data_IF_517079343868
#
_entry.id   IF_517079343868
#
_cell.length_a   1.000
_cell.length_b   1.000
_cell.length_c   1.000
_cell.angle_alpha   90.00
_cell.angle_beta   90.00
_cell.angle_gamma   90.00
#
_symmetry.space_group_name_H-M   'P 1'
#
loop_
_entity.id
_entity.type
_entity.pdbx_description
1 polymer ?
#
# COMPACT_ATOMS: atom_id res chain seq x y z
N UNK A 1 -39.44 18.61 -1.23
CA UNK A 1 -39.13 17.67 -0.47
C UNK A 1 -38.00 17.72 0.07
N UNK A 2 -37.27 18.71 1.09
CA UNK A 2 -35.85 18.38 1.74
C UNK A 2 -36.36 17.95 3.56
N UNK A 3 -35.46 16.73 3.09
CA UNK A 3 -34.89 16.19 4.89
C UNK A 3 -33.59 16.01 4.49
N UNK A 4 -33.21 17.17 5.15
CA UNK A 4 -31.33 16.80 5.22
C UNK A 4 -31.45 16.47 6.62
N UNK A 5 -31.29 15.05 7.10
CA UNK A 5 -30.93 14.72 8.27
C UNK A 5 -29.96 15.04 8.78
N UNK A 6 -29.88 16.26 9.87
CA UNK A 6 -28.47 16.74 10.59
C UNK A 6 -28.11 15.97 11.31
N UNK A 7 -27.18 15.27 11.28
CA UNK A 7 -26.53 13.96 12.23
C UNK A 7 -25.87 15.11 13.24
N UNK A 8 -26.28 15.33 14.43
CA UNK A 8 -25.53 15.58 15.90
C UNK A 8 -24.52 14.44 15.86
N UNK A 9 -22.95 15.37 15.25
CA UNK A 9 -21.93 14.99 15.97
C UNK A 9 -21.38 14.98 17.42
N UNK A 10 -21.80 14.21 17.96
CA UNK A 10 -21.08 14.13 18.99
C UNK A 10 -19.63 13.87 19.53
N UNK A 11 -19.17 14.68 20.25
CA UNK A 11 -17.67 14.57 20.25
C UNK A 11 -17.42 13.11 20.69
N UNK A 12 -16.33 12.84 19.55
CA UNK A 12 -15.65 11.28 19.94
C UNK A 12 -14.71 11.37 21.36
N UNK A 13 -14.81 10.27 22.47
CA UNK A 13 -14.48 10.02 23.35
C UNK A 13 -13.26 9.06 23.14
N UNK A 14 -11.31 9.63 23.26
CA UNK A 14 -10.63 8.83 23.55
C UNK A 14 -10.65 8.27 24.43
N UNK A 15 -9.26 6.80 24.40
CA UNK A 15 -9.59 6.29 25.81
C UNK A 15 -8.45 5.95 25.81
N UNK A 16 -7.62 6.07 27.00
CA UNK A 16 -6.25 5.46 27.72
C UNK A 16 -6.11 4.24 27.79
N UNK A 17 -4.85 3.81 27.71
CA UNK A 17 -4.77 2.38 27.36
C UNK A 17 -5.11 1.57 28.08
N UNK A 18 -5.51 2.52 29.60
CA UNK A 18 -5.81 1.18 30.64
C UNK A 18 -7.31 0.82 30.30
N UNK A 19 -8.43 1.75 30.26
CA UNK A 19 -9.30 1.38 29.27
C UNK A 19 -9.57 0.43 28.51
N UNK A 20 -8.56 0.54 27.34
CA UNK A 20 -8.28 0.00 26.10
C UNK A 20 -8.46 -1.60 26.09
N UNK A 21 -7.52 -2.01 27.05
CA UNK A 21 -7.01 -3.33 27.73
C UNK A 21 -7.92 -4.01 28.51
N UNK A 22 -8.91 -2.79 29.90
CA UNK A 22 -9.67 -3.26 30.36
C UNK A 22 -11.31 -3.74 29.29
N UNK A 23 -11.49 -3.09 28.53
CA UNK A 23 -12.67 -3.44 27.64
C UNK A 23 -12.28 -4.59 26.64
N UNK A 24 -11.13 -4.61 26.28
CA UNK A 24 -10.96 -5.96 25.63
C UNK A 24 -10.84 -7.42 26.45
N UNK A 25 -10.53 -6.92 27.66
CA UNK A 25 -10.40 -8.01 29.04
C UNK A 25 -11.97 -8.29 28.66
N UNK A 26 -12.53 -7.58 29.09
CA UNK A 26 -14.36 -7.81 29.32
C UNK A 26 -14.98 -8.67 27.82
N UNK A 27 -14.41 -8.14 26.85
CA UNK A 27 -14.87 -8.78 25.52
C UNK A 27 -14.94 -10.28 25.82
N UNK A 28 -13.76 -10.69 26.08
CA UNK A 28 -12.58 -11.79 25.78
C UNK A 28 -12.87 -12.44 27.20
N UNK A 29 -13.35 -12.30 28.25
CA UNK A 29 -13.91 -12.80 29.36
C UNK A 29 -15.32 -12.92 30.27
N UNK A 30 -15.81 -11.84 29.76
CA UNK A 30 -17.34 -11.36 30.33
C UNK A 30 -18.71 -11.89 29.35
N UNK A 31 -18.14 -11.18 28.06
CA UNK A 31 -19.08 -11.85 26.83
C UNK A 31 -18.54 -12.73 26.20
N UNK A 32 -16.97 -13.53 26.47
CA UNK A 32 -16.93 -14.88 25.90
C UNK A 32 -16.69 -14.64 24.03
N UNK A 33 -16.29 -13.81 23.49
CA UNK A 33 -15.72 -13.37 22.00
C UNK A 33 -14.45 -14.50 22.08
N UNK A 34 -13.87 -15.34 21.28
CA UNK A 34 -13.41 -15.67 20.97
C UNK A 34 -11.82 -14.65 20.38
N UNK A 35 -10.24 -14.72 20.86
CA UNK A 35 -9.47 -14.33 20.08
C UNK A 35 -9.38 -13.84 18.47
N UNK A 36 -9.74 -15.19 18.10
CA UNK A 36 -9.38 -15.16 16.27
C UNK A 36 -10.90 -14.46 15.68
N UNK A 37 -12.07 -14.26 16.55
CA UNK A 37 -13.36 -13.53 16.19
C UNK A 37 -12.94 -11.88 16.16
N UNK A 38 -12.35 -11.71 17.29
CA UNK A 38 -12.44 -10.39 17.69
C UNK A 38 -10.69 -10.35 16.91
N UNK A 39 -10.17 -10.53 16.54
CA UNK A 39 -8.94 -10.28 15.68
C UNK A 39 -9.28 -10.24 14.08
N UNK A 40 -10.78 -11.17 13.67
CA UNK A 40 -10.77 -10.68 12.04
C UNK A 40 -11.85 -9.75 11.94
N UNK A 41 -12.72 -9.77 12.89
CA UNK A 41 -13.45 -8.18 12.69
C UNK A 41 -13.00 -6.93 12.83
N UNK A 42 -11.24 -7.09 13.30
CA UNK A 42 -10.29 -5.96 13.39
C UNK A 42 -10.05 -5.95 11.96
N UNK A 43 -9.15 -6.92 11.46
CA UNK A 43 -8.57 -7.19 10.23
C UNK A 43 -9.56 -6.70 8.92
N UNK A 44 -10.81 -7.28 9.47
CA UNK A 44 -11.81 -6.81 8.42
C UNK A 44 -11.68 -5.16 8.30
N UNK A 45 -12.35 -4.47 9.80
CA UNK A 45 -12.85 -2.99 9.47
C UNK A 45 -11.24 -2.52 9.08
N UNK A 46 -10.04 -2.61 9.43
CA UNK A 46 -8.58 -2.09 8.94
C UNK A 46 -8.83 -2.04 7.55
N UNK A 47 -9.01 -3.13 6.84
CA UNK A 47 -9.72 -3.35 5.04
C UNK A 47 -10.29 -2.58 4.70
N UNK A 48 -11.48 -2.23 5.12
CA UNK A 48 -12.87 -1.77 4.79
C UNK A 48 -12.32 -0.51 4.80
N UNK A 49 -11.67 0.59 5.93
CA UNK A 49 -10.88 1.87 5.84
C UNK A 49 -10.13 2.18 4.81
N UNK A 50 -9.30 0.91 4.48
CA UNK A 50 -8.03 1.16 3.29
C UNK A 50 -8.82 1.19 1.98
N UNK A 51 -10.07 0.28 1.83
CA UNK A 51 -10.88 -0.01 0.55
C UNK A 51 -11.66 1.73 0.48
N UNK A 52 -11.77 2.60 1.72
CA UNK A 52 -13.03 3.67 1.33
C UNK A 52 -11.93 5.10 0.93
N UNK A 53 -10.49 5.02 1.42
CA UNK A 53 -9.89 5.87 1.51
C UNK A 53 -8.59 5.61 0.22
N UNK A 54 -8.66 4.59 -0.24
CA UNK A 54 -7.97 4.14 -1.39
C UNK A 54 -8.82 3.51 -2.41
N UNK A 55 -9.88 3.77 -2.57
CA UNK A 55 -10.91 3.07 -3.94
C UNK A 55 -9.98 2.36 -4.96
N UNK A 56 -10.35 1.41 -5.59
CA UNK A 56 -9.45 0.86 -6.36
C UNK A 56 -9.16 1.68 -7.74
N UNK A 57 -10.58 2.49 -8.12
CA UNK A 57 -10.64 3.23 -9.22
C UNK A 57 -9.84 4.71 -9.12
N UNK A 58 -9.17 4.89 -7.82
CA UNK A 58 -8.32 6.00 -7.86
C UNK A 58 -7.02 5.84 -7.50
N UNK A 59 -6.84 4.22 -7.97
CA UNK A 59 -5.18 4.24 -7.98
C UNK A 59 -4.40 4.51 -9.20
N UNK A 60 -3.47 5.07 -9.56
CA UNK A 60 -2.93 5.20 -10.61
C UNK A 60 -2.11 4.20 -11.30
N UNK A 61 -1.41 2.74 -10.65
CA UNK A 61 -1.12 2.05 -11.04
C UNK A 61 -2.39 0.83 -11.53
N UNK A 62 -2.09 0.41 -12.52
CA UNK A 62 -2.57 -0.73 -12.92
C UNK A 62 -2.49 -1.73 -11.81
N UNK A 63 -2.27 -1.84 -11.13
CA UNK A 63 -2.45 -3.03 -10.10
C UNK A 63 -2.50 -2.04 -8.68
N UNK A 64 -3.29 -2.93 -7.77
CA UNK A 64 -3.55 -2.23 -6.48
C UNK A 64 -2.77 -2.60 -5.40
N UNK A 65 -1.07 -2.62 -5.30
CA UNK A 65 -0.49 -3.41 -4.83
C UNK A 65 -0.14 -2.90 -3.24
N UNK A 66 -0.36 -3.56 -2.18
CA UNK A 66 -0.16 -3.26 -1.09
C UNK A 66 0.74 -4.13 -0.20
N UNK A 67 1.55 -3.32 1.06
CA UNK A 67 2.49 -3.94 1.44
C UNK A 67 2.12 -4.03 3.15
N UNK A 68 1.80 -5.17 3.80
CA UNK A 68 1.26 -5.16 4.90
C UNK A 68 2.41 -5.86 5.97
N UNK A 69 3.02 -4.92 6.79
CA UNK A 69 3.95 -5.08 7.55
C UNK A 69 3.85 -5.91 8.83
N UNK A 70 4.21 -7.04 9.17
CA UNK A 70 3.35 -7.62 10.76
C UNK A 70 3.97 -8.01 11.60
N UNK A 71 4.01 -6.91 12.40
CA UNK A 71 4.77 -7.19 14.17
C UNK A 71 4.47 -8.76 14.98
N UNK A 72 5.43 -9.19 15.85
CA UNK A 72 4.96 -10.65 16.16
C UNK A 72 4.27 -10.77 17.13
N UNK A 73 3.56 -9.62 17.36
CA UNK A 73 2.65 -9.59 18.72
C UNK A 73 0.74 -9.54 17.77
N UNK A 74 -0.31 -9.05 18.92
CA UNK A 74 -1.36 -8.73 18.23
C UNK A 74 -1.76 -8.06 17.26
N UNK A 75 -1.05 -7.02 16.87
CA UNK A 75 -1.34 -5.94 15.68
C UNK A 75 -0.56 -6.31 14.47
N UNK A 76 0.14 -7.42 14.68
CA UNK A 76 0.60 -8.67 13.32
C UNK A 76 -0.46 -9.78 13.58
N UNK A 77 -1.15 -10.25 13.96
CA UNK A 77 -2.60 -11.11 13.93
C UNK A 77 -3.65 -10.12 12.89
N UNK A 78 -4.03 -9.20 13.89
CA UNK A 78 -4.96 -8.06 13.04
C UNK A 78 -4.36 -7.40 10.90
N UNK A 79 -3.21 -7.26 11.43
CA UNK A 79 -2.28 -6.91 10.27
C UNK A 79 -2.81 -7.94 8.99
N UNK A 80 -2.39 -9.74 9.44
CA UNK A 80 -2.80 -10.82 8.96
C UNK A 80 -4.41 -10.95 8.10
N UNK A 81 -4.70 -10.39 9.16
CA UNK A 81 -6.52 -11.20 8.98
C UNK A 81 -6.65 -9.85 8.15
N UNK A 82 -6.30 -8.52 8.39
CA UNK A 82 -6.25 -7.13 7.35
C UNK A 82 -5.96 -7.61 5.55
N UNK A 83 -4.71 -8.43 5.79
CA UNK A 83 -3.83 -8.57 4.40
C UNK A 83 -5.03 -9.91 3.53
N UNK A 84 -5.58 -11.19 4.59
CA UNK A 84 -6.60 -11.90 3.71
C UNK A 84 -7.94 -11.10 3.17
N UNK A 85 -8.57 -9.83 4.16
CA UNK A 85 -9.53 -8.79 3.68
C UNK A 85 -9.17 -8.35 2.40
N UNK A 86 -8.09 -7.75 2.41
CA UNK A 86 -7.62 -6.93 0.86
C UNK A 86 -7.39 -7.68 -0.44
N UNK A 87 -6.92 -8.92 0.02
CA UNK A 87 -7.39 -10.11 -1.13
C UNK A 87 -8.78 -10.41 -1.95
N UNK A 88 -9.37 -10.44 -0.64
CA UNK A 88 -10.96 -10.75 -1.11
C UNK A 88 -11.51 -9.25 -1.31
N UNK A 89 -11.17 -7.97 -1.45
CA UNK A 89 -11.19 -7.12 -2.19
C UNK A 89 -10.65 -6.65 -3.11
N UNK A 90 -10.09 -7.45 -4.03
CA UNK A 90 -9.39 -7.61 -5.02
C UNK A 90 -8.10 -6.31 -5.23
N UNK A 91 -7.63 -6.47 -3.75
CA UNK A 91 -6.34 -5.69 -3.94
C UNK A 91 -5.17 -6.84 -3.81
N UNK A 92 -3.82 -6.31 -4.16
CA UNK A 92 -2.63 -7.41 -4.39
C UNK A 92 -1.33 -7.10 -3.03
N UNK A 93 -2.14 -7.63 -2.10
CA UNK A 93 -1.74 -7.53 -0.68
C UNK A 93 -0.05 -8.36 -0.65
N UNK A 94 1.13 -7.99 -0.40
CA UNK A 94 2.01 -8.58 0.07
C UNK A 94 2.46 -8.47 1.75
N UNK A 95 2.82 -9.55 2.06
CA UNK A 95 2.97 -9.50 3.91
C UNK A 95 4.20 -9.61 4.25
N UNK A 96 4.80 -9.10 5.11
CA UNK A 96 6.35 -9.03 5.39
C UNK A 96 6.20 -9.15 7.05
N UNK A 97 6.88 -9.91 7.80
CA UNK A 97 6.74 -10.76 9.46
C UNK A 97 8.65 -10.63 9.85
N UNK A 98 9.06 -9.26 10.35
CA UNK A 98 10.38 -9.20 10.01
C UNK A 98 10.94 -10.15 11.56
N UNK A 99 9.82 -10.50 12.23
CA UNK A 99 10.12 -11.34 13.71
C UNK A 99 9.03 -12.84 13.62
N UNK A 100 9.42 -13.64 13.56
CA UNK A 100 8.28 -14.94 13.88
C UNK A 100 7.79 -14.58 15.17
N UNK A 101 6.12 -14.85 15.33
CA UNK A 101 5.57 -15.13 16.67
C UNK A 101 5.90 -16.55 17.16
N UNK A 102 5.58 -16.27 18.53
CA UNK A 102 5.11 -18.38 18.88
C UNK A 102 3.64 -18.30 19.49
N UNK A 103 3.18 -17.63 19.19
CA UNK A 103 1.52 -17.35 19.31
C UNK A 103 0.70 -18.13 18.22
N UNK A 104 0.22 -19.21 18.75
CA UNK A 104 -0.72 -19.90 17.84
C UNK A 104 -1.84 -19.30 16.54
N UNK A 105 -2.36 -18.64 17.55
CA UNK A 105 -3.36 -18.28 16.11
C UNK A 105 -2.52 -17.28 15.36
N UNK A 106 -1.46 -16.32 15.62
CA UNK A 106 -0.74 -15.65 14.21
C UNK A 106 0.26 -16.86 13.66
N UNK A 107 0.45 -18.29 13.88
CA UNK A 107 0.63 -18.82 12.92
C UNK A 107 -0.54 -19.62 11.98
N UNK A 108 -1.42 -19.70 12.48
CA UNK A 108 -2.83 -20.64 12.21
C UNK A 108 -3.14 -19.03 11.15
N UNK A 109 -3.06 -17.28 11.45
CA UNK A 109 -3.49 -16.65 10.42
C UNK A 109 -2.34 -16.59 9.49
N UNK A 110 -1.06 -16.95 9.44
CA UNK A 110 0.00 -17.15 8.36
C UNK A 110 0.01 -17.90 6.97
N UNK A 111 -0.57 -18.96 7.99
CA UNK A 111 -1.08 -20.23 6.85
C UNK A 111 -2.09 -20.34 6.32
N UNK A 112 -3.02 -19.75 6.88
CA UNK A 112 -4.20 -18.67 5.83
C UNK A 112 -3.81 -17.92 5.18
N UNK A 113 -2.91 -17.01 4.96
CA UNK A 113 -2.72 -15.85 3.91
C UNK A 113 -1.89 -16.84 2.92
N UNK A 114 -1.25 -17.85 3.51
CA UNK A 114 -0.55 -18.89 2.78
C UNK A 114 -1.21 -19.68 1.22
N UNK A 115 -2.40 -20.19 2.39
CA UNK A 115 -3.34 -20.53 1.43
C UNK A 115 -4.63 -19.72 0.82
N UNK A 116 -4.41 -18.86 0.42
CA UNK A 116 -4.81 -17.50 0.26
C UNK A 116 -4.13 -16.85 -1.28
N UNK A 117 -2.55 -17.29 -1.41
CA UNK A 117 -1.39 -16.98 -2.04
C UNK A 117 -1.55 -15.77 -2.33
N UNK A 118 -1.44 -15.64 -0.54
CA UNK A 118 -0.43 -14.29 -0.84
C UNK A 118 1.08 -14.16 -0.42
N UNK A 119 2.10 -13.34 -1.09
CA UNK A 119 3.32 -13.37 -0.89
C UNK A 119 3.79 -13.29 0.40
N UNK A 120 4.59 -13.64 0.70
CA UNK A 120 5.78 -13.49 2.18
C UNK A 120 6.63 -13.19 1.81
N UNK A 121 7.49 -11.25 2.02
CA UNK A 121 9.00 -11.09 1.83
C UNK A 121 9.38 -11.46 2.90
N UNK A 122 10.76 -12.01 3.03
CA UNK A 122 12.15 -12.23 3.63
C UNK A 122 12.39 -11.29 4.21
N UNK A 123 12.46 -9.91 3.19
CA UNK A 123 13.66 -8.97 3.71
C UNK A 123 12.82 -7.99 2.90
N UNK A 124 12.79 -6.81 3.44
CA UNK A 124 12.41 -5.09 3.04
C UNK A 124 13.52 -5.07 1.90
N UNK A 125 13.02 -4.25 0.67
CA UNK A 125 14.32 -3.80 -0.47
C UNK A 125 15.10 -3.14 0.44
N UNK A 126 16.36 -2.23 0.76
CA UNK A 126 17.23 -1.57 0.97
C UNK A 126 16.90 -0.57 -0.23
N UNK A 127 16.67 -0.11 -1.13
CA UNK A 127 16.37 0.68 -2.15
C UNK A 127 15.21 0.50 -2.74
N UNK A 128 14.92 2.33 -2.68
CA UNK A 128 13.33 2.23 -3.88
C UNK A 128 13.59 2.84 -4.97
N UNK A 129 14.55 1.97 -5.99
CA UNK A 129 14.80 2.63 -7.58
C UNK A 129 13.60 3.61 -7.99
N UNK A 130 13.52 4.77 -7.42
CA UNK A 130 12.87 6.24 -7.84
C UNK A 130 13.05 6.14 -9.58
N UNK A 131 12.42 4.81 -10.28
CA UNK A 131 12.27 5.17 -11.71
C UNK A 131 10.88 5.64 -12.49
N UNK A 132 10.66 7.02 -11.67
CA UNK A 132 9.61 7.80 -11.97
C UNK A 132 10.36 8.68 -13.30
N UNK A 133 10.04 8.07 -14.44
CA UNK A 133 10.64 8.91 -15.40
C UNK A 133 9.82 10.39 -15.24
N UNK A 134 11.01 11.30 -15.41
CA UNK A 134 10.00 12.03 -15.81
C UNK A 134 9.23 12.78 -17.02
N UNK A 135 8.05 13.34 -16.42
CA UNK A 135 7.52 13.35 -18.01
C UNK A 135 8.17 14.10 -18.63
N UNK A 136 8.28 13.53 -20.37
CA UNK A 136 8.85 14.17 -21.21
C UNK A 136 9.05 16.00 -21.20
N UNK A 137 10.25 16.67 -20.94
CA UNK A 137 10.25 18.17 -21.12
C UNK A 137 10.51 18.86 -22.32
N UNK A 138 10.00 17.72 -23.05
CA UNK A 138 9.66 18.15 -25.10
C UNK A 138 8.83 19.19 -24.98
N UNK A 139 8.14 20.39 -23.99
CA UNK A 139 7.30 21.46 -24.57
C UNK A 139 7.34 22.55 -23.28
N UNK A 140 9.02 22.88 -23.78
CA UNK A 140 9.06 24.00 -23.47
C UNK A 140 10.41 24.57 -24.01
N UNK A 141 10.37 24.94 -25.87
CA UNK A 141 10.82 26.16 -26.28
C UNK A 141 9.96 26.77 -27.51
N UNK A 142 9.06 27.31 -27.04
CA UNK A 142 8.27 28.56 -28.02
C UNK A 142 9.30 29.58 -27.85
N UNK A 143 10.13 30.18 -28.46
CA UNK A 143 11.11 31.04 -28.61
C UNK A 143 10.87 31.97 -28.21
N UNK A 144 11.69 33.02 -27.16
CA UNK A 144 11.54 34.69 -26.56
C UNK A 144 13.36 34.34 -27.40
N UNK A 145 13.65 35.11 -28.18
CA UNK A 145 14.81 36.02 -28.36
C UNK A 145 15.75 35.56 -29.20
N UNK A 146 15.57 36.18 -30.36
CA UNK A 146 16.01 36.85 -31.86
C UNK A 146 17.08 37.82 -31.15
N UNK A 147 18.53 36.77 -31.33
CA UNK A 147 19.90 37.98 -31.96
C UNK A 147 20.99 36.59 -32.42
N UNK A 148 21.25 36.78 -33.80
CA UNK A 148 22.23 35.81 -34.48
C UNK A 148 22.70 37.30 -35.76
N UNK A 149 23.30 37.84 -35.79
CA UNK A 149 23.92 38.29 -37.03
C UNK A 149 24.49 36.97 -37.35
N UNK A 150 24.64 37.38 -38.69
CA UNK A 150 25.70 37.00 -39.95
C UNK A 150 27.12 35.92 -39.62
N UNK A 151 27.31 35.18 -39.79
CA UNK A 151 27.82 34.86 -41.17
C UNK A 151 28.44 32.98 -41.79
N UNK A 152 28.20 32.31 -42.84
CA UNK A 152 28.62 31.77 -44.17
C UNK A 152 28.52 30.41 -43.79
N UNK A 153 28.22 29.54 -44.59
CA UNK A 153 28.34 28.59 -45.09
C UNK A 153 29.61 28.39 -46.58
N UNK A 154 30.18 27.78 -46.21
CA UNK A 154 29.70 26.02 -47.23
C UNK A 154 30.69 25.28 -46.83
N UNK A 155 29.67 23.89 -47.51
CA UNK A 155 29.75 22.63 -48.23
C UNK A 155 30.91 21.53 -48.29
N UNK A 156 30.64 20.86 -47.93
CA UNK A 156 31.24 19.25 -48.96
C UNK A 156 32.29 18.37 -48.05
N UNK A 157 32.53 17.26 -47.90
CA UNK A 157 32.00 15.94 -48.71
C UNK A 157 32.39 15.04 -48.10
N UNK A 158 31.02 13.85 -48.52
CA UNK A 158 31.28 12.41 -48.62
C UNK A 158 32.56 11.78 -47.76
N UNK A 159 32.29 10.82 -46.99
CA UNK A 159 32.49 9.18 -47.45
C UNK A 159 32.45 8.50 -46.62
N UNK A 160 31.87 7.31 -47.25
CA UNK A 160 31.49 5.90 -46.48
C UNK A 160 32.78 4.99 -46.27
N UNK A 161 32.71 4.48 -45.11
CA UNK A 161 33.11 2.96 -45.00
C UNK A 161 32.60 2.48 -44.32
N UNK A 162 32.59 0.55 -44.24
CA UNK A 162 31.89 -0.28 -44.16
C UNK A 162 32.35 -0.90 -43.31
N UNK A 163 32.06 -1.86 -42.02
CA UNK A 163 31.85 -3.52 -41.23
C UNK A 163 33.67 -3.95 -41.11
N UNK A 164 33.61 -3.80 -39.44
CA UNK A 164 33.43 -5.60 -39.58
C UNK A 164 33.19 -5.91 -37.81
N UNK A 165 32.41 -6.55 -36.87
CA UNK A 165 32.61 -7.94 -37.08
C UNK A 165 33.95 -8.00 -36.23
N UNK A 166 33.36 -8.56 -34.97
CA UNK A 166 34.23 -9.61 -33.96
C UNK A 166 32.71 -9.89 -33.24
#
# INVERSE_FOLDING_TARGET
MNCRSQKCVEALRYLSKEEAVAMETELLRDYHFGRQQLTEILGNACATAITKVFPLWSLEKRQPTVLVVCGPDQNGCVGLACARHLRVFEYIPTVFTPKRSSDSLHQDLMVQCERMDLPFLSYLPTEVRSDFSEPNSDIKRASRGNLGHHLQKPRAATRIHTQKQN
#
